data_IF_691500978472
#
_entry.id   IF_691500978472
#
_cell.length_a   1.000
_cell.length_b   1.000
_cell.length_c   1.000
_cell.angle_alpha   90.00
_cell.angle_beta   90.00
_cell.angle_gamma   90.00
#
_symmetry.space_group_name_H-M   'P 1'
#
loop_
_entity.id
_entity.type
_entity.pdbx_description
1 polymer ?
#
# COMPACT_ATOMS: atom_id res chain seq x y z
N UNK A 1 12.45 -4.68 -2.88
CA UNK A 1 11.60 -3.88 -1.98
C UNK A 1 11.00 -4.37 -1.16
N UNK A 2 11.09 -4.51 0.16
CA UNK A 2 10.97 -5.57 1.33
C UNK A 2 9.53 -5.21 1.31
N UNK A 3 8.49 -3.62 1.64
CA UNK A 3 7.21 -3.82 2.30
C UNK A 3 6.39 -4.05 0.82
N UNK A 4 6.60 -3.59 -0.64
CA UNK A 4 5.75 -3.90 -1.56
C UNK A 4 5.60 -5.83 -1.73
N UNK A 5 7.10 -6.50 -1.29
CA UNK A 5 6.24 -8.04 -1.28
C UNK A 5 5.51 -8.22 0.39
N UNK A 6 5.75 -7.33 1.67
CA UNK A 6 5.11 -7.70 2.90
C UNK A 6 3.70 -7.15 2.16
N UNK A 7 3.22 -6.06 1.73
CA UNK A 7 1.74 -5.62 1.20
C UNK A 7 0.44 -6.53 0.42
N UNK A 8 1.83 -7.05 -0.77
CA UNK A 8 1.12 -8.44 -1.82
C UNK A 8 1.05 -9.84 -1.04
N UNK A 9 1.93 -10.27 -0.13
CA UNK A 9 1.75 -11.11 0.71
C UNK A 9 0.68 -10.88 1.55
N UNK A 10 0.27 -9.91 2.50
CA UNK A 10 -0.87 -9.25 3.04
C UNK A 10 -2.40 -9.31 2.41
N UNK A 11 -2.56 -9.19 0.93
CA UNK A 11 -3.27 -9.03 0.32
C UNK A 11 -4.11 -10.52 -0.08
N UNK A 12 -2.75 -11.15 -0.44
CA UNK A 12 -3.03 -12.73 -0.90
C UNK A 12 -3.58 -13.57 0.54
N UNK A 13 -3.08 -13.02 1.53
CA UNK A 13 -3.78 -14.05 2.74
C UNK A 13 -4.70 -13.69 2.96
N UNK A 14 -5.28 -12.47 2.43
CA UNK A 14 -6.83 -11.63 2.85
C UNK A 14 -7.61 -12.07 1.63
N UNK A 15 -7.03 -13.38 0.76
CA UNK A 15 -8.43 -13.76 -0.30
C UNK A 15 -8.29 -12.56 -1.41
N UNK A 16 -7.49 -12.01 -1.71
CA UNK A 16 -7.48 -10.89 -2.69
C UNK A 16 -6.58 -10.83 -3.95
N UNK A 17 -6.97 -11.29 -4.83
CA UNK A 17 -6.34 -11.38 -5.91
C UNK A 17 -5.59 -10.09 -6.51
N UNK A 18 -4.50 -10.00 -6.68
CA UNK A 18 -3.67 -8.81 -6.61
C UNK A 18 -3.67 -8.54 -8.53
N UNK A 19 -4.27 -7.14 -9.16
CA UNK A 19 -4.20 -7.53 -10.30
C UNK A 19 -2.98 -6.25 -11.04
N UNK A 20 -2.81 -5.38 -10.09
CA UNK A 20 -1.85 -4.42 -9.76
C UNK A 20 -1.17 -4.13 -8.90
N UNK A 21 0.27 -4.21 -8.68
CA UNK A 21 1.23 -3.78 -7.62
C UNK A 21 2.67 -3.13 -7.46
N UNK A 22 2.74 -1.97 -7.68
CA UNK A 22 3.85 -1.25 -8.34
C UNK A 22 4.06 0.25 -7.31
N UNK A 23 5.44 0.37 -7.18
CA UNK A 23 6.31 1.87 -6.43
C UNK A 23 5.96 2.58 -7.73
N UNK A 24 6.04 4.21 -7.18
CA UNK A 24 5.84 4.97 -7.94
C UNK A 24 7.05 5.72 -7.93
N UNK A 25 7.60 6.74 -7.97
CA UNK A 25 8.44 7.36 -8.09
C UNK A 25 8.71 7.72 -6.20
N UNK A 26 9.83 7.81 -5.73
CA UNK A 26 10.16 7.97 -4.55
C UNK A 26 9.67 9.51 -4.09
N UNK A 27 9.03 9.90 -2.94
CA UNK A 27 9.68 11.53 -3.05
C UNK A 27 10.40 12.11 -1.37
N UNK A 28 11.14 13.21 -1.96
CA UNK A 28 11.98 12.99 -1.02
C UNK A 28 12.05 14.39 -0.20
N UNK A 29 11.65 14.54 1.12
CA UNK A 29 11.33 15.84 1.62
C UNK A 29 12.60 16.20 2.62
N UNK A 30 12.35 17.23 2.97
CA UNK A 30 13.41 17.59 4.45
C UNK A 30 13.21 16.45 5.69
N UNK A 31 12.38 16.10 6.11
CA UNK A 31 12.66 15.16 7.58
C UNK A 31 11.95 13.82 7.20
N UNK A 32 11.90 13.51 6.33
CA UNK A 32 11.24 11.86 5.43
C UNK A 32 11.64 11.38 4.26
N UNK A 33 11.16 10.43 3.77
CA UNK A 33 10.93 10.56 2.50
C UNK A 33 9.53 9.47 2.48
N UNK A 34 8.96 9.99 1.20
CA UNK A 34 7.65 8.90 0.93
C UNK A 34 8.28 7.95 -0.47
N UNK A 35 7.29 7.07 -0.47
CA UNK A 35 7.66 5.83 -1.26
C UNK A 35 5.64 5.72 -1.34
N UNK A 36 5.60 5.93 -2.17
CA UNK A 36 4.06 5.90 -3.15
C UNK A 36 3.72 4.50 -3.76
N UNK A 37 3.20 3.46 -3.29
CA UNK A 37 2.62 1.93 -3.67
C UNK A 37 1.53 2.26 -4.00
N UNK A 38 1.41 1.99 -6.08
CA UNK A 38 -0.49 1.75 -6.48
C UNK A 38 -0.55 0.25 -6.30
N UNK A 39 -1.83 0.40 -6.20
CA UNK A 39 -2.11 -0.99 -6.30
C UNK A 39 -3.64 -1.58 -6.65
N UNK A 40 -3.49 -2.32 -6.96
CA UNK A 40 -5.35 -2.77 -7.69
C UNK A 40 -5.74 -4.92 -7.08
N UNK A 41 -6.69 -4.19 -6.30
CA UNK A 41 -6.91 -5.71 -5.66
C UNK A 41 -8.83 -6.09 -6.38
N UNK A 42 -8.88 -7.53 -6.14
CA UNK A 42 -10.18 -7.98 -6.47
C UNK A 42 -10.47 -9.05 -5.11
N UNK A 43 -11.79 -9.07 -4.62
CA UNK A 43 -11.96 -10.16 -3.97
C UNK A 43 -13.32 -9.03 -3.09
N UNK A 44 -13.90 -10.18 -2.03
CA UNK A 44 -14.96 -10.08 -1.52
C UNK A 44 -14.62 -9.14 -0.20
N UNK A 45 -15.88 -8.08 0.29
CA UNK A 45 -15.96 -7.33 1.21
C UNK A 45 -15.02 -7.44 2.25
N UNK A 46 -15.48 -8.34 3.07
CA UNK A 46 -14.36 -9.14 3.95
C UNK A 46 -13.19 -9.46 4.04
N UNK A 47 -12.12 -9.64 3.17
CA UNK A 47 -10.73 -9.89 2.25
C UNK A 47 -10.42 -8.23 2.95
N UNK A 48 -11.34 -7.49 1.86
CA UNK A 48 -10.92 -5.81 1.88
C UNK A 48 -11.05 -5.21 3.06
N UNK A 49 -11.58 -6.10 3.83
CA UNK A 49 -12.03 -5.52 5.59
C UNK A 49 -10.57 -5.71 6.44
N UNK A 50 -10.33 -7.15 6.56
CA UNK A 50 -9.13 -7.00 6.81
C UNK A 50 -7.84 -6.99 6.34
N UNK A 51 -7.84 -6.79 5.03
CA UNK A 51 -6.46 -6.63 4.80
C UNK A 51 -6.05 -4.94 5.18
N UNK A 52 -7.31 -3.85 5.40
CA UNK A 52 -7.43 -2.50 5.75
C UNK A 52 -6.95 -2.33 7.08
N UNK A 53 -7.99 -3.32 8.10
CA UNK A 53 -7.20 -3.71 9.69
C UNK A 53 -5.63 -4.34 9.74
N UNK A 54 -5.42 -4.84 8.84
CA UNK A 54 -3.34 -5.79 8.87
C UNK A 54 -2.99 -4.51 8.62
N UNK A 55 -3.14 -3.62 7.61
CA UNK A 55 -2.60 -2.39 6.89
C UNK A 55 -2.12 -1.50 8.45
N UNK A 56 -3.17 -1.12 8.58
CA UNK A 56 -3.41 -0.40 9.89
C UNK A 56 -2.54 -0.72 11.32
N UNK A 57 -1.97 -1.79 11.74
CA UNK A 57 -1.12 -2.58 12.18
C UNK A 57 0.19 -2.22 12.04
N UNK A 58 0.57 -1.85 10.75
CA UNK A 58 2.03 -2.03 10.48
C UNK A 58 2.80 -1.11 11.22
N UNK A 59 3.71 -1.76 11.55
CA UNK A 59 4.67 -0.76 12.33
C UNK A 59 5.47 0.18 11.73
N UNK A 60 4.59 1.14 11.12
CA UNK A 60 5.16 2.09 10.07
C UNK A 60 4.35 3.19 9.73
N UNK A 61 4.70 4.26 9.73
CA UNK A 61 3.58 5.44 9.42
C UNK A 61 3.38 5.33 7.81
N UNK A 62 2.09 4.50 7.28
CA UNK A 62 1.36 4.65 6.54
C UNK A 62 -0.37 5.29 6.25
N UNK A 63 -0.38 5.81 5.21
CA UNK A 63 -1.17 6.66 4.36
C UNK A 63 -2.22 5.83 2.93
N UNK A 64 -3.33 5.69 3.41
CA UNK A 64 -4.06 5.73 2.33
C UNK A 64 -4.64 7.02 1.17
N UNK A 65 -4.01 7.32 0.27
CA UNK A 65 -4.66 8.93 -0.01
C UNK A 65 -5.46 9.11 -1.30
N UNK A 66 -5.80 7.93 -2.09
CA UNK A 66 -6.22 7.58 -3.22
C UNK A 66 -7.07 6.18 -2.92
N UNK A 67 -8.49 5.98 -3.01
CA UNK A 67 -9.05 4.67 -2.63
C UNK A 67 -10.34 4.85 -3.39
N UNK A 68 -10.68 3.84 -4.36
CA UNK A 68 -12.05 3.90 -5.24
C UNK A 68 -12.16 2.40 -5.19
N UNK A 69 -13.00 2.22 -4.75
CA UNK A 69 -13.77 0.89 -4.57
C UNK A 69 -15.35 0.74 -5.42
N UNK A 70 -15.34 -0.56 -6.18
CA UNK A 70 -16.42 -0.52 -7.00
C UNK A 70 -16.50 -1.89 -6.82
N UNK A 71 -18.13 -2.20 -7.11
CA UNK A 71 -18.52 -3.17 -7.23
C UNK A 71 -18.77 -4.12 -8.25
N UNK A 72 -18.14 -5.57 -8.67
CA UNK A 72 -17.99 -6.29 -9.76
C UNK A 72 -19.54 -6.68 -9.72
N UNK A 73 -20.08 -6.24 -11.01
CA UNK A 73 -21.69 -6.56 -11.61
C UNK A 73 -21.99 -8.19 -12.14
N UNK A 74 -20.22 -8.57 -12.82
CA UNK A 74 -20.03 -9.92 -13.05
C UNK A 74 -20.54 -11.18 -12.27
N UNK A 75 -20.13 -11.00 -11.12
CA UNK A 75 -19.76 -11.89 -9.94
C UNK A 75 -20.42 -11.29 -8.64
N UNK A 76 -21.19 -11.68 -7.97
CA UNK A 76 -22.05 -11.69 -6.84
C UNK A 76 -21.11 -11.32 -5.61
N UNK A 77 -20.75 -10.38 -4.89
CA UNK A 77 -20.32 -10.35 -3.99
C UNK A 77 -18.84 -9.80 -3.64
N UNK A 78 -18.46 -9.93 -5.39
CA UNK A 78 -17.06 -9.07 -5.09
C UNK A 78 -17.12 -7.78 -5.91
N UNK A 79 -15.74 -7.44 -4.97
CA UNK A 79 -15.48 -5.91 -5.51
C UNK A 79 -14.10 -5.61 -5.87
N UNK A 80 -13.76 -4.52 -6.59
CA UNK A 80 -12.62 -4.15 -6.98
C UNK A 80 -12.35 -2.84 -5.98
N UNK A 81 -10.93 -2.59 -6.01
CA UNK A 81 -10.18 -1.72 -5.15
C UNK A 81 -8.78 -1.20 -6.19
N UNK A 82 -9.19 0.28 -6.60
CA UNK A 82 -7.65 0.95 -6.52
C UNK A 82 -7.53 1.74 -5.40
N UNK A 83 -6.17 1.62 -5.28
CA UNK A 83 -5.77 2.74 -3.96
C UNK A 83 -3.84 2.40 -4.29
N UNK A 84 -3.63 4.17 -3.76
CA UNK A 84 -2.35 4.51 -3.28
C UNK A 84 -2.34 4.56 -2.29
N UNK A 85 -0.82 3.37 -1.58
CA UNK A 85 -0.23 3.46 -0.52
C UNK A 85 0.78 4.62 -0.20
N UNK A 86 0.84 5.48 0.48
CA UNK A 86 2.25 6.03 0.65
C UNK A 86 2.85 5.81 2.07
N UNK A 87 3.92 5.21 1.97
CA UNK A 87 4.93 4.64 3.16
C UNK A 87 5.89 5.86 3.23
N UNK A 88 5.57 6.06 4.48
CA UNK A 88 6.68 6.64 5.20
C UNK A 88 8.24 6.68 5.79
N UNK A 89 9.32 7.00 5.56
CA UNK A 89 10.43 6.27 5.73
C UNK A 89 11.57 7.46 6.55
N UNK A 90 11.68 7.54 7.82
CA UNK A 90 12.77 8.81 8.32
C UNK A 90 13.89 8.89 7.35
N UNK A 91 14.11 10.36 7.42
CA UNK A 91 15.34 10.67 6.38
C UNK A 91 16.85 9.49 6.48
N UNK A 92 17.34 9.10 5.44
CA UNK A 92 18.76 8.91 5.59
C UNK A 92 20.35 9.45 6.37
N UNK A 93 20.45 9.14 7.40
CA UNK A 93 21.35 9.83 8.29
C UNK A 93 22.25 9.96 7.71
N UNK A 94 22.86 9.10 7.14
CA UNK A 94 24.29 9.03 6.48
C UNK A 94 24.09 10.36 4.99
N UNK A 95 22.83 10.79 4.87
CA UNK A 95 23.36 11.89 4.18
C UNK A 95 23.81 13.42 4.68
N UNK A 96 23.28 13.58 5.78
CA UNK A 96 23.47 14.56 6.59
C UNK A 96 25.16 14.88 7.08
N UNK A 97 25.63 13.71 7.28
CA UNK A 97 27.05 13.29 7.44
C UNK A 97 28.08 13.87 6.75
N UNK A 98 27.39 14.19 5.28
CA UNK A 98 28.34 14.55 4.03
C UNK A 98 28.91 15.76 3.52
N UNK A 99 28.04 16.71 4.72
CA UNK A 99 27.89 18.13 4.17
C UNK A 99 28.46 19.38 5.19
N UNK A 100 29.01 18.48 6.52
CA UNK A 100 30.09 19.47 7.53
C UNK A 100 31.17 19.23 7.24
#
# INVERSE_FOLDING_TARGET
DKILKEVWQMAEANSLTTKTIRTLKSERCANYSEQPIQMSLSGDFNGYYEFLLQLEKLPRITRVTQMNLQKITSSDGEMQAQMTLSIFFEPDTNAVASMN
#
